data_IF_045951182005
#
_entry.id   IF_045951182005
#
_cell.length_a   1.000
_cell.length_b   1.000
_cell.length_c   1.000
_cell.angle_alpha   90.00
_cell.angle_beta   90.00
_cell.angle_gamma   90.00
#
_symmetry.space_group_name_H-M   'P 1'
#
loop_
_entity.id
_entity.type
_entity.pdbx_description
1 polymer ?
#
# COMPACT_ATOMS: atom_id res chain seq x y z
N UNK A 1 -8.66 12.88 -5.73
CA UNK A 1 -8.34 11.76 -5.11
C UNK A 1 -8.87 11.31 -3.82
N UNK A 2 -9.61 10.12 -4.06
CA UNK A 2 -10.32 9.53 -2.85
C UNK A 2 -9.96 9.24 -1.37
N UNK A 3 -10.26 9.84 -0.17
CA UNK A 3 -9.63 10.13 1.01
C UNK A 3 -9.28 8.48 1.60
N UNK A 4 -8.63 8.20 2.61
CA UNK A 4 -8.33 7.22 3.12
C UNK A 4 -9.31 7.06 4.35
N UNK A 5 -10.24 6.48 4.42
CA UNK A 5 -10.95 5.79 5.70
C UNK A 5 -11.08 5.03 6.40
N UNK A 6 -10.04 4.00 5.80
CA UNK A 6 -9.39 2.48 6.89
C UNK A 6 -8.39 2.13 6.88
N UNK A 7 -6.96 1.84 7.68
CA UNK A 7 -6.32 1.39 7.12
C UNK A 7 -6.35 0.41 6.09
N UNK A 8 -7.66 -0.63 6.04
CA UNK A 8 -7.62 -1.23 4.64
C UNK A 8 -7.64 -0.77 3.15
N UNK A 9 -8.37 0.69 3.17
CA UNK A 9 -8.43 1.09 1.91
C UNK A 9 -7.31 1.61 1.60
N UNK A 10 -6.26 2.04 2.34
CA UNK A 10 -4.88 2.26 2.69
C UNK A 10 -3.99 1.64 1.66
N UNK A 11 -4.15 -0.10 2.18
CA UNK A 11 -3.54 -0.76 2.20
C UNK A 11 -4.02 -1.40 0.13
N UNK A 12 -5.17 -1.39 0.28
CA UNK A 12 -5.75 -1.56 -1.49
C UNK A 12 -5.33 -0.59 -2.05
N UNK A 13 -5.40 0.63 -1.91
CA UNK A 13 -4.87 1.83 -2.50
C UNK A 13 -3.43 1.63 -2.86
N UNK A 14 -2.56 1.32 -1.83
CA UNK A 14 -0.94 1.09 -1.98
C UNK A 14 -0.57 0.02 -1.17
N UNK A 15 -0.87 -1.69 -2.29
CA UNK A 15 -0.37 -2.78 -1.57
C UNK A 15 0.81 -2.81 -1.24
N UNK A 16 0.76 -2.72 0.17
CA UNK A 16 2.65 -3.35 0.79
C UNK A 16 2.66 -3.77 2.19
N UNK A 17 3.73 -4.63 2.74
CA UNK A 17 4.02 -5.27 3.88
C UNK A 17 3.88 -4.49 5.05
N UNK A 18 3.31 -4.73 6.15
CA UNK A 18 3.23 -3.97 7.21
C UNK A 18 4.11 -3.37 7.91
N UNK A 19 5.53 -3.91 7.54
CA UNK A 19 7.02 -3.90 7.96
C UNK A 19 7.18 -2.24 7.42
N UNK A 20 7.04 -2.37 5.49
CA UNK A 20 6.85 -0.79 4.62
C UNK A 20 6.17 0.30 5.79
N UNK A 21 5.02 0.12 5.49
CA UNK A 21 4.39 1.05 6.15
C UNK A 21 4.34 1.50 7.64
N UNK A 22 5.15 0.28 8.68
CA UNK A 22 5.38 0.90 9.48
C UNK A 22 6.86 1.60 9.49
N UNK A 23 7.58 1.58 8.82
CA UNK A 23 8.88 2.07 8.29
C UNK A 23 8.08 3.49 8.05
N UNK A 24 7.35 3.51 6.86
CA UNK A 24 6.82 5.25 6.26
C UNK A 24 6.03 5.90 7.87
N UNK A 25 5.47 5.24 8.17
CA UNK A 25 4.53 6.13 9.22
C UNK A 25 5.80 6.41 11.00
N UNK A 26 6.76 5.52 11.27
CA UNK A 26 7.54 5.44 12.14
C UNK A 26 6.70 5.04 13.05
N UNK A 27 5.97 3.96 13.01
CA UNK A 27 5.91 3.42 14.05
C UNK A 27 6.43 1.72 14.26
N UNK A 28 6.16 0.78 14.93
CA UNK A 28 6.74 -0.49 14.72
C UNK A 28 5.57 -1.58 14.54
N UNK A 29 5.80 -2.34 13.80
CA UNK A 29 5.45 -3.38 12.80
C UNK A 29 4.16 -3.85 13.57
N UNK A 30 4.50 -4.14 14.39
CA UNK A 30 3.13 -4.89 15.43
C UNK A 30 2.38 -3.83 16.09
N UNK A 31 2.31 -2.15 15.78
CA UNK A 31 1.24 -1.25 16.02
C UNK A 31 0.53 -1.77 14.51
N UNK A 32 0.69 -1.69 13.39
CA UNK A 32 0.51 -1.85 12.72
C UNK A 32 -0.32 -2.99 12.27
N UNK A 33 0.28 -4.31 12.60
CA UNK A 33 -0.45 -5.87 12.79
C UNK A 33 -1.82 -5.40 13.61
N UNK A 34 -1.73 -4.83 14.53
CA UNK A 34 -2.75 -4.68 15.69
C UNK A 34 -3.80 -3.77 14.68
N UNK A 35 -3.57 -2.95 14.35
CA UNK A 35 -4.66 -2.07 13.45
C UNK A 35 -5.27 -3.15 12.43
N UNK A 36 -4.31 -3.70 11.61
CA UNK A 36 -5.14 -4.64 10.46
C UNK A 36 -6.08 -5.87 10.95
N UNK A 37 -5.37 -6.31 12.33
CA UNK A 37 -6.38 -7.08 12.95
C UNK A 37 -7.47 -6.75 13.95
N UNK A 38 -7.41 -5.47 13.96
CA UNK A 38 -8.47 -4.75 14.39
C UNK A 38 -8.49 -4.42 16.01
N UNK A 39 -7.73 -5.26 16.45
CA UNK A 39 -7.20 -5.62 17.92
C UNK A 39 -6.97 -4.05 18.28
N UNK A 40 -6.55 -3.00 18.00
CA UNK A 40 -6.54 -1.48 17.97
C UNK A 40 -7.09 -0.95 17.11
N UNK A 41 -8.23 -0.15 17.32
CA UNK A 41 -8.44 1.50 16.62
C UNK A 41 -7.90 2.10 15.80
N UNK A 42 -7.77 2.64 14.56
CA UNK A 42 -6.91 3.22 14.06
C UNK A 42 -7.07 4.69 14.89
N UNK A 43 -7.06 5.81 15.17
CA UNK A 43 -7.19 6.88 15.83
C UNK A 43 -7.32 7.99 14.18
N UNK A 44 -8.12 9.45 14.49
CA UNK A 44 -8.29 10.43 13.74
C UNK A 44 -6.95 10.41 13.54
N UNK A 45 -6.19 11.02 14.12
CA UNK A 45 -4.99 11.53 13.85
C UNK A 45 -3.85 10.44 12.89
N UNK A 46 -3.98 8.83 13.35
CA UNK A 46 -3.62 8.27 12.46
C UNK A 46 -4.08 8.21 10.79
N UNK A 47 -5.53 8.36 10.78
CA UNK A 47 -6.38 8.50 9.48
C UNK A 47 -5.72 9.86 8.86
N UNK A 48 -5.21 11.16 9.46
CA UNK A 48 -4.64 11.83 8.74
C UNK A 48 -3.24 12.21 8.36
N UNK A 49 -2.47 11.30 9.12
CA UNK A 49 -1.43 10.73 8.50
C UNK A 49 -1.39 9.72 7.14
N UNK A 50 -2.02 9.11 7.54
CA UNK A 50 -2.28 7.76 6.31
C UNK A 50 -2.58 8.76 5.22
N UNK A 51 -3.74 9.90 5.36
CA UNK A 51 -4.51 10.66 4.49
C UNK A 51 -3.05 11.41 3.70
N UNK A 52 -2.08 12.04 4.54
CA UNK A 52 -0.79 12.69 3.93
C UNK A 52 0.02 11.58 3.12
N UNK A 53 0.19 10.74 3.87
CA UNK A 53 1.19 9.32 3.07
C UNK A 53 0.61 8.96 2.07
N UNK A 54 -0.80 8.62 1.26
CA UNK A 54 -1.28 8.83 0.36
C UNK A 54 -1.31 9.54 -0.81
N UNK A 55 -1.40 10.62 -0.68
CA UNK A 55 -0.82 11.84 -0.97
C UNK A 55 0.55 12.23 -1.43
N UNK A 56 1.42 11.73 -0.59
CA UNK A 56 2.97 11.94 -0.84
C UNK A 56 3.32 10.44 -2.06
N UNK A 57 2.50 9.11 -2.08
CA UNK A 57 2.90 8.15 -2.65
C UNK A 57 2.24 8.71 -3.77
N UNK A 58 0.96 9.36 -4.24
CA UNK A 58 0.17 9.38 -5.53
C UNK A 58 1.11 10.64 -5.70
N UNK A 59 1.64 10.97 -5.70
CA UNK A 59 2.25 12.72 -6.06
C UNK A 59 3.86 11.93 -6.34
N UNK A 60 4.17 11.02 -5.58
CA UNK A 60 5.80 10.54 -6.08
C UNK A 60 5.68 8.87 -6.27
N UNK A 61 5.46 8.38 -8.11
CA UNK A 61 5.25 7.06 -7.75
C UNK A 61 6.49 6.22 -7.91
N UNK A 62 8.04 6.86 -7.95
CA UNK A 62 9.10 6.33 -8.04
C UNK A 62 9.28 5.85 -6.03
N UNK A 63 9.00 6.21 -5.37
CA UNK A 63 8.74 6.08 -3.88
C UNK A 63 7.84 5.26 -3.63
N UNK A 64 6.75 5.47 -4.37
CA UNK A 64 5.53 4.28 -4.21
C UNK A 64 6.09 3.05 -4.56
N UNK A 65 6.74 2.61 -6.11
CA UNK A 65 7.11 1.69 -6.52
C UNK A 65 8.20 0.51 -5.54
N UNK A 66 9.10 1.82 -4.61
CA UNK A 66 10.01 1.26 -3.65
C UNK A 66 9.28 0.19 -2.23
N UNK A 67 8.20 0.77 -2.15
CA UNK A 67 7.26 0.40 -0.80
C UNK A 67 5.93 0.01 -1.52
N UNK A 68 5.88 -0.30 -2.50
CA UNK A 68 4.67 -1.36 -2.80
C UNK A 68 5.18 -2.48 -3.71
N UNK A 69 4.48 -3.57 -3.34
CA UNK A 69 4.62 -4.99 -3.60
C UNK A 69 4.45 -4.80 -5.11
N UNK A 70 5.84 -5.07 -5.86
CA UNK A 70 5.58 -4.85 -7.22
C UNK A 70 4.93 -6.76 -7.14
N UNK A 71 3.55 -6.48 -7.56
CA UNK A 71 2.57 -7.59 -7.81
C UNK A 71 3.10 -8.35 -9.12
N UNK A 72 4.18 -9.08 -8.88
CA UNK A 72 4.85 -9.93 -10.04
C UNK A 72 4.34 -10.02 -11.17
N UNK A 73 4.75 -8.98 -12.53
CA UNK A 73 4.48 -8.85 -13.40
C UNK A 73 4.62 -10.46 -14.48
N UNK A 74 4.60 -11.44 -13.86
CA UNK A 74 4.51 -12.96 -14.36
C UNK A 74 3.05 -13.36 -14.54
N UNK A 75 2.44 -12.32 -15.66
CA UNK A 75 0.81 -12.76 -15.86
C UNK A 75 0.61 -11.89 -17.24
N UNK A 76 1.75 -11.63 -18.39
CA UNK A 76 1.61 -11.43 -19.33
C UNK A 76 2.20 -11.34 -20.30
N UNK A 77 2.85 -12.22 -20.17
CA UNK A 77 4.35 -12.83 -20.64
C UNK A 77 3.78 -14.22 -21.68
N UNK A 78 2.18 -15.04 -21.36
CA UNK A 78 1.99 -15.83 -22.34
C UNK A 78 0.65 -16.07 -23.11
N UNK A 79 0.66 -14.33 -24.13
CA UNK A 79 -0.20 -14.80 -25.67
C UNK A 79 0.78 -13.77 -25.97
N UNK A 80 2.03 -14.55 -26.69
CA UNK A 80 2.69 -14.09 -27.60
C UNK A 80 3.66 -15.71 -28.04
N UNK A 81 2.97 -16.28 -28.97
CA UNK A 81 3.40 -17.20 -30.09
C UNK A 81 2.56 -18.08 -30.61
N UNK A 82 3.00 -17.88 -32.25
CA UNK A 82 2.22 -19.05 -33.18
C UNK A 82 0.69 -18.56 -33.84
N UNK A 83 0.88 -18.26 -35.12
CA UNK A 83 1.94 -18.29 -36.14
C UNK A 83 0.89 -17.64 -37.34
N UNK A 84 1.56 -16.91 -38.08
CA UNK A 84 0.91 -16.45 -39.66
C UNK A 84 0.86 -18.11 -40.41
N UNK A 85 0.12 -18.58 -40.96
CA UNK A 85 0.57 -19.20 -42.23
C UNK A 85 -1.08 -19.09 -42.88
#
# INVERSE_FOLDING_TARGET
MPEIESLHDFLGKHPMYHRQLAELMGVKTCTVDRWSNQTRRVTERTLKELNRLHHLLSQNPQLREQYVKSVNSKQLSVISYHSNS
#
